data_IF_025475248443
#
_entry.id   IF_025475248443
#
_cell.length_a   1.000
_cell.length_b   1.000
_cell.length_c   1.000
_cell.angle_alpha   90.00
_cell.angle_beta   90.00
_cell.angle_gamma   90.00
#
_symmetry.space_group_name_H-M   'P 1'
#
loop_
_entity.id
_entity.type
_entity.pdbx_description
1 polymer ?
#
# COMPACT_ATOMS: atom_id res chain seq x y z
N UNK A 1 20.15 -5.98 9.14
CA UNK A 1 20.36 -4.98 9.49
C UNK A 1 19.61 -4.39 10.94
N UNK A 2 20.65 -3.35 11.56
CA UNK A 2 19.96 -2.65 12.38
C UNK A 2 18.92 -1.51 12.34
N UNK A 3 17.95 -1.95 13.26
CA UNK A 3 16.87 -0.67 12.27
C UNK A 3 17.14 0.92 12.79
N UNK A 4 18.49 1.13 12.93
CA UNK A 4 18.86 2.41 13.02
C UNK A 4 19.88 3.13 12.01
N UNK A 5 19.62 1.78 10.72
CA UNK A 5 20.33 2.16 9.61
C UNK A 5 19.48 2.14 8.54
N UNK A 6 18.60 1.98 8.63
CA UNK A 6 17.52 2.22 7.67
C UNK A 6 17.64 3.98 6.96
N UNK A 7 17.41 4.66 6.12
CA UNK A 7 17.48 5.66 5.59
C UNK A 7 15.80 5.85 5.85
N UNK A 8 15.36 7.20 6.17
CA UNK A 8 13.97 7.96 6.45
C UNK A 8 13.86 8.78 5.74
N UNK A 9 13.46 8.46 4.51
CA UNK A 9 13.74 9.60 3.61
C UNK A 9 12.20 9.84 2.59
N UNK A 10 11.58 9.89 2.96
CA UNK A 10 9.88 10.06 2.48
C UNK A 10 9.78 11.71 2.78
N UNK A 11 9.29 12.51 2.43
CA UNK A 11 8.75 13.81 2.15
C UNK A 11 7.51 13.97 2.10
N UNK A 12 6.81 14.82 3.14
CA UNK A 12 5.53 15.09 3.02
C UNK A 12 5.42 15.76 1.76
N UNK A 13 4.58 15.54 0.96
CA UNK A 13 3.65 16.14 -0.52
C UNK A 13 3.54 17.32 -0.79
N UNK A 14 3.49 18.49 -0.95
CA UNK A 14 3.08 19.83 -0.74
C UNK A 14 1.59 19.49 -0.78
N UNK A 15 -0.09 20.10 -0.50
CA UNK A 15 -0.86 20.23 -0.61
C UNK A 15 -0.87 21.00 -2.42
N UNK A 16 -2.07 19.90 -2.89
CA UNK A 16 -2.00 20.27 -4.37
C UNK A 16 -4.17 20.08 -4.11
N UNK A 17 -4.95 21.47 -4.35
CA UNK A 17 -6.21 21.30 -4.63
C UNK A 17 -6.89 20.72 -5.96
N UNK A 18 -5.78 19.87 -6.62
CA UNK A 18 -6.12 18.76 -7.68
C UNK A 18 -6.40 17.54 -8.26
N UNK A 19 -5.84 16.98 -6.56
CA UNK A 19 -5.34 16.16 -5.82
C UNK A 19 -7.21 15.27 -6.07
N UNK A 20 -7.42 14.49 -7.00
CA UNK A 20 -8.53 13.51 -6.85
C UNK A 20 -8.50 12.87 -5.40
N UNK A 21 -9.63 12.55 -5.32
CA UNK A 21 -10.09 12.15 -3.65
C UNK A 21 -10.87 10.53 -3.74
N UNK A 22 -10.61 9.58 -3.13
CA UNK A 22 -11.13 8.36 -3.56
C UNK A 22 -12.61 8.58 -3.32
N UNK A 23 -13.45 9.40 -2.57
CA UNK A 23 -14.16 9.78 -2.29
C UNK A 23 -15.14 10.18 -3.19
N UNK A 24 -14.60 10.54 -4.24
CA UNK A 24 -15.28 11.07 -5.58
C UNK A 24 -15.07 10.05 -6.77
N UNK A 25 -14.22 9.49 -6.37
CA UNK A 25 -14.37 8.50 -7.84
C UNK A 25 -14.97 7.22 -7.58
N UNK A 26 -14.77 6.43 -6.45
CA UNK A 26 -15.42 5.22 -5.69
C UNK A 26 -17.56 5.46 -5.26
N UNK A 27 -17.69 4.32 -5.90
CA UNK A 27 -19.51 4.24 -4.65
C UNK A 27 -19.07 3.84 -3.74
N UNK A 28 -19.86 4.21 -2.91
CA UNK A 28 -20.17 4.02 -1.75
C UNK A 28 -20.26 2.23 -1.48
N UNK A 29 -20.20 1.36 -0.98
CA UNK A 29 -20.40 -0.13 -0.68
C UNK A 29 -20.07 -0.74 0.63
N UNK A 30 -21.17 -1.18 0.99
CA UNK A 30 -21.26 -2.71 1.92
C UNK A 30 -20.10 -2.99 1.91
N UNK A 31 -18.66 -2.49 3.08
CA UNK A 31 -17.33 -3.34 3.46
C UNK A 31 -17.95 -4.53 4.17
N UNK A 32 -16.80 -5.38 3.74
CA UNK A 32 -16.68 -6.86 4.80
C UNK A 32 -15.72 -6.16 5.93
N UNK A 33 -15.78 -7.04 6.98
CA UNK A 33 -15.22 -6.70 8.36
C UNK A 33 -14.28 -7.06 8.51
N UNK A 34 -13.38 -7.68 7.37
CA UNK A 34 -11.70 -8.20 7.30
C UNK A 34 -11.65 -7.80 5.54
N UNK A 35 -10.67 -6.53 5.70
CA UNK A 35 -10.02 -7.71 4.14
C UNK A 35 -8.73 -7.37 4.21
N UNK A 36 -8.08 -8.65 3.95
CA UNK A 36 -6.43 -9.26 4.11
C UNK A 36 -5.93 -9.47 2.88
N UNK A 37 -4.96 -8.95 2.26
CA UNK A 37 -4.21 -9.15 1.04
C UNK A 37 -2.81 -9.70 1.02
N UNK A 38 -2.43 -10.35 2.50
CA UNK A 38 -1.17 -10.66 2.85
C UNK A 38 -1.14 -12.01 1.88
N UNK A 39 -2.13 -12.81 1.50
CA UNK A 39 -2.11 -14.24 1.21
C UNK A 39 -1.47 -14.47 -0.29
N UNK A 40 -2.07 -12.79 -1.17
CA UNK A 40 -1.85 -12.75 -2.24
C UNK A 40 -0.62 -11.74 -2.61
N UNK A 41 -0.05 -11.11 -1.19
CA UNK A 41 1.13 -10.98 -1.58
C UNK A 41 2.64 -11.24 -1.79
N UNK A 42 3.36 -10.82 -2.68
CA UNK A 42 5.08 -11.68 -2.61
C UNK A 42 5.68 -11.37 -1.42
N UNK A 43 6.81 -12.19 -1.04
CA UNK A 43 7.84 -12.20 0.63
C UNK A 43 7.98 -10.72 0.48
N UNK A 44 8.23 -10.40 1.94
CA UNK A 44 8.80 -9.46 2.49
C UNK A 44 9.79 -8.93 2.07
N UNK A 45 10.26 -7.79 1.51
CA UNK A 45 11.42 -7.05 1.08
C UNK A 45 12.30 -6.38 2.06
N UNK A 46 13.59 -6.44 1.78
CA UNK A 46 14.65 -5.59 2.32
C UNK A 46 14.84 -4.39 1.83
N UNK A 47 15.03 -3.25 2.12
CA UNK A 47 15.04 -2.23 1.13
C UNK A 47 16.98 -1.64 1.52
N UNK A 48 17.60 -2.02 2.38
CA UNK A 48 18.93 -1.77 2.90
C UNK A 48 18.67 -0.49 3.54
N UNK A 49 19.91 0.31 2.85
CA UNK A 49 21.02 1.51 3.49
C UNK A 49 20.34 2.40 2.35
N UNK A 50 18.68 2.26 1.24
CA UNK A 50 18.80 3.14 0.23
C UNK A 50 17.58 3.74 0.89
N UNK A 51 17.44 4.91 0.68
CA UNK A 51 16.22 5.72 0.74
C UNK A 51 14.90 5.61 0.02
N UNK A 52 14.74 4.36 -0.23
CA UNK A 52 13.72 4.09 -1.04
C UNK A 52 12.44 3.46 -1.24
N UNK A 53 12.06 3.57 1.01
CA UNK A 53 10.90 3.17 0.69
C UNK A 53 9.38 3.27 0.08
N UNK A 54 9.05 4.43 0.14
CA UNK A 54 8.53 5.01 -1.13
C UNK A 54 8.25 3.68 -2.40
N UNK A 55 9.49 3.63 -3.19
CA UNK A 55 9.73 3.32 -3.95
C UNK A 55 8.79 1.49 -3.71
N UNK A 56 9.84 0.66 -2.44
CA UNK A 56 9.28 -0.38 -2.40
C UNK A 56 7.59 -0.42 -1.83
N UNK A 57 7.14 1.16 -1.21
CA UNK A 57 5.94 0.52 -1.18
C UNK A 57 4.70 0.19 -2.56
N UNK A 58 5.39 1.04 -3.41
CA UNK A 58 4.76 1.76 -4.60
C UNK A 58 4.95 -0.17 -5.56
N UNK A 59 6.02 -0.44 -5.53
CA UNK A 59 6.05 -1.60 -6.01
C UNK A 59 5.38 -2.73 -5.78
N UNK A 60 5.58 -2.79 -4.24
CA UNK A 60 4.38 -3.81 -3.52
C UNK A 60 3.20 -3.96 -3.81
N UNK A 61 2.64 -2.35 -4.07
CA UNK A 61 1.13 -2.34 -4.54
C UNK A 61 0.83 -2.64 -5.67
N UNK A 62 1.79 -2.08 -6.83
CA UNK A 62 1.96 -2.73 -8.45
C UNK A 62 1.82 -4.10 -8.49
N UNK A 63 2.68 -4.79 -7.57
CA UNK A 63 3.07 -6.13 -7.78
C UNK A 63 1.79 -6.67 -7.81
N UNK A 64 0.82 -6.46 -6.32
CA UNK A 64 -0.34 -7.00 -6.21
C UNK A 64 -1.58 -6.75 -7.29
N UNK A 65 -1.52 -5.75 -7.76
CA UNK A 65 -2.45 -5.34 -8.89
C UNK A 65 -1.99 -5.97 -10.53
N UNK A 66 -0.82 -5.86 -10.82
CA UNK A 66 -0.08 -6.92 -12.72
C UNK A 66 -0.72 -8.23 -12.00
N UNK A 67 -0.39 -8.78 -10.62
CA UNK A 67 -0.76 -10.04 -10.41
C UNK A 67 -2.18 -10.16 -11.11
N UNK A 68 -3.00 -9.53 -10.14
CA UNK A 68 -4.86 -9.64 -10.57
C UNK A 68 -4.78 -9.34 -12.23
N UNK A 69 -4.14 -8.64 -12.63
CA UNK A 69 -4.20 -7.65 -13.83
C UNK A 69 -3.97 -8.68 -15.07
N UNK A 70 -2.96 -8.86 -15.27
CA UNK A 70 -1.89 -9.90 -16.23
C UNK A 70 -1.48 -10.56 -15.85
N UNK A 71 -1.61 -11.68 -14.63
CA UNK A 71 -1.24 -12.45 -14.04
C UNK A 71 0.11 -12.73 -13.89
N UNK A 72 1.19 -11.35 -13.90
CA UNK A 72 2.50 -11.24 -13.94
C UNK A 72 3.02 -12.05 -11.96
N UNK A 73 3.63 -12.78 -11.76
CA UNK A 73 4.42 -13.65 -10.86
C UNK A 73 5.86 -13.23 -10.90
N UNK A 74 5.96 -12.11 -10.65
CA UNK A 74 7.48 -11.58 -10.78
C UNK A 74 7.31 -10.78 -10.11
N UNK A 75 8.36 -9.86 -9.08
CA UNK A 75 8.32 -8.55 -8.57
C UNK A 75 8.73 -7.22 -9.66
N UNK A 76 7.92 -6.52 -9.18
CA UNK A 76 8.22 -5.11 -9.91
C UNK A 76 9.38 -4.37 -9.24
N UNK A 77 10.03 -3.49 -10.03
CA UNK A 77 11.22 -3.11 -9.46
C UNK A 77 11.48 -1.45 -9.01
N UNK A 78 11.53 -1.58 -7.42
CA UNK A 78 11.59 -0.60 -7.19
C UNK A 78 13.22 0.35 -7.02
N UNK A 79 13.68 -0.38 -7.94
CA UNK A 79 15.02 0.72 -8.30
C UNK A 79 14.47 1.71 -9.51
N UNK A 80 13.84 1.05 -10.50
CA UNK A 80 12.84 1.39 -11.58
C UNK A 80 12.62 2.95 -10.91
N UNK A 81 11.62 2.89 -9.82
CA UNK A 81 10.95 3.77 -9.37
C UNK A 81 11.78 4.71 -8.79
N UNK A 82 13.20 4.33 -8.04
CA UNK A 82 13.85 5.65 -7.14
C UNK A 82 15.05 6.15 -8.39
N UNK A 83 15.37 5.45 -9.08
CA UNK A 83 15.94 5.89 -10.28
C UNK A 83 15.37 6.93 -11.24
N UNK A 84 14.00 6.85 -11.06
CA UNK A 84 13.24 8.12 -11.98
C UNK A 84 12.62 9.16 -10.81
N UNK A 85 13.24 9.33 -9.58
CA UNK A 85 12.82 10.31 -8.86
C UNK A 85 13.11 11.53 -9.73
N UNK A 86 12.59 12.28 -9.18
CA UNK A 86 12.96 14.18 -9.62
C UNK A 86 13.83 14.65 -9.40
N UNK A 87 14.36 14.47 -8.41
CA UNK A 87 15.56 15.51 -7.71
C UNK A 87 16.81 13.68 -7.27
N UNK A 88 17.87 13.44 -8.06
CA UNK A 88 18.56 12.76 -7.83
C UNK A 88 19.43 12.73 -7.20
N UNK A 89 19.37 14.02 -6.32
CA UNK A 89 20.66 14.62 -5.68
C UNK A 89 20.21 14.67 -4.17
N UNK A 90 18.97 14.42 -3.84
CA UNK A 90 18.40 14.04 -2.88
C UNK A 90 18.17 12.36 -2.49
N UNK A 91 17.89 12.13 -1.48
CA UNK A 91 17.93 10.05 -0.95
C UNK A 91 16.46 9.79 -0.80
N UNK A 92 15.52 11.00 -0.72
CA UNK A 92 14.28 10.65 -0.46
C UNK A 92 13.37 10.95 -1.92
N UNK A 93 12.17 10.98 -1.48
CA UNK A 93 11.09 11.13 -2.72
C UNK A 93 9.65 11.34 -2.14
N UNK A 94 9.16 12.39 -2.73
CA UNK A 94 7.25 12.68 -2.35
C UNK A 94 6.58 11.44 -2.67
N UNK A 95 5.58 11.58 -1.84
CA UNK A 95 4.38 10.12 -2.62
C UNK A 95 3.90 10.31 -3.90
N UNK A 96 3.47 11.89 -3.95
CA UNK A 96 3.11 12.41 -5.37
C UNK A 96 4.15 11.91 -6.76
N UNK A 97 5.15 12.30 -6.44
CA UNK A 97 6.27 12.03 -7.29
C UNK A 97 6.60 10.54 -7.49
N UNK A 98 6.13 9.86 -6.39
CA UNK A 98 6.07 8.27 -6.61
C UNK A 98 4.80 7.55 -7.95
N UNK A 99 3.65 8.49 -7.38
CA UNK A 99 2.56 8.28 -8.31
C UNK A 99 2.72 8.92 -9.83
N UNK A 100 3.23 10.30 -10.01
CA UNK A 100 3.53 10.59 -10.72
C UNK A 100 4.50 9.68 -11.99
N UNK A 101 5.27 8.83 -11.28
CA UNK A 101 5.93 8.31 -12.09
C UNK A 101 5.00 6.70 -12.29
N UNK A 102 4.77 6.34 -11.36
CA UNK A 102 3.57 5.26 -11.86
C UNK A 102 2.86 5.29 -13.37
N UNK A 103 1.87 6.81 -13.31
CA UNK A 103 1.27 7.68 -14.35
C UNK A 103 1.92 7.61 -15.55
N UNK A 104 3.46 8.29 -15.30
CA UNK A 104 4.06 8.58 -16.70
C UNK A 104 4.80 7.27 -17.23
N UNK A 105 5.50 6.99 -16.37
CA UNK A 105 6.53 6.16 -16.83
C UNK A 105 6.25 4.25 -16.58
N UNK A 106 5.12 4.25 -15.54
CA UNK A 106 4.91 3.40 -14.87
C UNK A 106 5.69 2.17 -14.03
N UNK A 107 6.00 1.09 -14.20
CA UNK A 107 6.72 0.45 -13.30
C UNK A 107 7.32 -0.83 -13.78
N UNK A 108 8.61 -1.28 -13.75
CA UNK A 108 8.77 -2.69 -14.37
C UNK A 108 8.90 -4.13 -13.69
N UNK A 109 9.10 -4.86 -14.47
CA UNK A 109 9.75 -6.42 -13.76
C UNK A 109 11.47 -5.72 -13.01
N UNK A 110 11.28 -6.46 -11.67
CA UNK A 110 12.71 -6.34 -11.30
C UNK A 110 14.08 -6.94 -12.04
N UNK A 111 13.49 -8.34 -12.66
CA UNK A 111 14.32 -8.91 -13.41
C UNK A 111 15.32 -8.20 -14.58
N UNK A 112 14.30 -7.00 -15.22
CA UNK A 112 14.78 -6.07 -16.16
C UNK A 112 15.27 -5.51 -15.88
N UNK A 113 15.02 -4.30 -14.62
CA UNK A 113 15.87 -3.38 -13.81
C UNK A 113 16.19 -3.84 -12.11
N UNK A 114 16.95 -4.95 -12.01
CA UNK A 114 17.37 -5.29 -10.47
C UNK A 114 17.72 -3.91 -9.45
N UNK A 115 16.98 -4.40 -7.92
CA UNK A 115 17.54 -3.51 -7.18
C UNK A 115 18.85 -3.48 -6.83
N UNK A 116 19.24 -2.20 -6.80
CA UNK A 116 20.29 -1.79 -6.86
C UNK A 116 21.18 -1.60 -7.92
N UNK A 117 20.59 -1.33 -9.00
CA UNK A 117 21.34 -0.71 -9.95
C UNK A 117 21.49 0.56 -10.14
N UNK A 118 22.20 0.58 -10.83
CA UNK A 118 23.08 2.01 -10.68
C UNK A 118 22.48 2.82 -11.83
N UNK A 119 22.27 3.96 -12.01
CA UNK A 119 22.40 4.56 -13.12
C UNK A 119 20.55 5.01 -14.19
N UNK A 120 20.37 5.59 -15.29
CA UNK A 120 19.40 5.89 -15.42
C UNK A 120 18.73 4.27 -16.38
N UNK A 121 17.10 4.19 -16.59
CA UNK A 121 16.87 2.87 -17.35
C UNK A 121 16.69 3.22 -18.61
N UNK A 122 17.73 2.44 -19.11
CA UNK A 122 17.39 2.32 -20.97
C UNK A 122 16.08 2.36 -21.43
N UNK A 123 15.90 2.15 -22.92
CA UNK A 123 15.05 3.13 -23.71
C UNK A 123 14.16 1.37 -23.41
N UNK A 124 14.65 0.18 -23.61
CA UNK A 124 14.29 -1.18 -23.47
C UNK A 124 13.65 -1.21 -22.05
N UNK A 125 13.87 -0.92 -21.38
CA UNK A 125 13.28 -0.51 -19.56
C UNK A 125 12.44 -0.13 -19.61
N UNK A 126 12.63 1.81 -20.29
CA UNK A 126 11.11 2.43 -19.99
C UNK A 126 10.07 1.62 -21.06
N UNK A 127 10.45 0.94 -22.26
CA UNK A 127 9.34 -0.07 -22.84
C UNK A 127 8.70 -0.81 -21.97
N UNK A 128 9.14 -1.61 -21.43
CA UNK A 128 8.62 -2.48 -20.32
C UNK A 128 8.05 -2.33 -19.11
N UNK A 129 8.40 -1.05 -18.41
CA UNK A 129 7.84 -0.26 -17.21
C UNK A 129 6.63 0.59 -18.19
N UNK A 130 6.37 0.79 -19.32
CA UNK A 130 5.51 1.87 -20.12
C UNK A 130 3.86 0.67 -20.00
N UNK A 131 4.50 -0.43 -19.96
CA UNK A 131 3.22 -1.79 -20.06
C UNK A 131 1.84 -1.50 -18.50
N UNK A 132 2.69 -1.17 -17.56
CA UNK A 132 2.46 -1.00 -16.12
C UNK A 132 2.07 0.12 -15.47
N UNK A 133 1.74 0.96 -16.68
CA UNK A 133 1.57 2.35 -16.09
C UNK A 133 0.06 1.83 -15.22
N UNK A 134 -0.62 3.41 -14.53
CA UNK A 134 -1.76 3.53 -13.93
C UNK A 134 -2.22 4.37 -14.24
N UNK A 135 -3.79 4.49 -14.62
CA UNK A 135 -4.51 6.01 -15.12
C UNK A 135 -4.37 7.25 -14.18
N UNK A 136 -4.37 6.80 -13.51
CA UNK A 136 -4.64 8.25 -12.43
C UNK A 136 -4.13 7.73 -10.81
N UNK A 137 -4.44 8.68 -10.05
CA UNK A 137 -4.27 7.76 -8.51
C UNK A 137 -4.84 9.46 -7.44
N UNK A 138 -5.24 8.94 -6.42
CA UNK A 138 -6.19 9.40 -5.42
C UNK A 138 -5.52 9.64 -3.87
N UNK A 139 -5.84 10.70 -3.23
CA UNK A 139 -5.28 11.11 -1.84
C UNK A 139 -6.81 10.29 -1.08
N UNK A 140 -6.54 9.53 -0.40
CA UNK A 140 -7.58 9.24 1.13
C UNK A 140 -7.15 9.80 2.19
N UNK A 141 -8.55 9.84 2.81
CA UNK A 141 -8.49 11.09 3.83
C UNK A 141 -9.27 10.58 5.27
N UNK A 142 -9.93 9.63 5.06
CA UNK A 142 -10.72 9.08 5.91
C UNK A 142 -10.14 7.66 6.08
N UNK A 143 -10.74 6.91 7.01
CA UNK A 143 -11.24 5.13 7.49
C UNK A 143 -11.79 4.92 6.68
N UNK A 144 -13.05 5.20 6.22
CA UNK A 144 -14.26 4.40 5.23
C UNK A 144 -13.21 4.70 4.03
N UNK A 145 -13.07 5.52 3.19
CA UNK A 145 -12.18 5.78 2.17
C UNK A 145 -11.08 4.51 1.91
N UNK A 146 -10.14 4.55 3.19
CA UNK A 146 -8.91 3.50 3.05
C UNK A 146 -9.15 2.06 2.81
N UNK A 147 -10.52 2.18 3.53
CA UNK A 147 -10.97 0.41 3.97
C UNK A 147 -11.74 0.40 2.57
N UNK A 148 -12.69 1.59 1.81
CA UNK A 148 -13.15 1.14 0.61
C UNK A 148 -12.21 1.43 -0.30
N UNK A 149 -11.21 1.68 -0.75
CA UNK A 149 -9.91 1.42 -1.55
C UNK A 149 -9.20 -0.04 -1.38
N UNK A 150 -9.42 0.03 0.17
CA UNK A 150 -8.79 -1.64 0.07
C UNK A 150 -9.44 -2.88 -0.98
N UNK A 151 -10.59 -2.26 -0.27
CA UNK A 151 -11.59 -3.02 -0.65
C UNK A 151 -11.71 -3.09 -2.32
N UNK A 152 -11.70 -2.11 -2.93
CA UNK A 152 -12.30 -1.81 -4.28
C UNK A 152 -11.31 -1.99 -4.75
N UNK A 153 -9.90 -1.67 -4.59
CA UNK A 153 -8.66 -1.83 -5.64
C UNK A 153 -7.62 -2.06 -4.91
N UNK A 154 -7.71 -3.04 -4.13
CA UNK A 154 -6.35 -3.69 -3.30
C UNK A 154 -5.45 -2.64 -2.33
N UNK A 155 -4.33 -3.03 -2.31
CA UNK A 155 -3.06 -2.07 -1.56
C UNK A 155 -3.12 -0.86 -1.93
N UNK A 156 -3.36 0.21 -0.87
CA UNK A 156 -2.83 1.48 -0.95
C UNK A 156 -1.24 1.98 -0.34
N UNK A 157 -0.66 2.97 -0.23
CA UNK A 157 0.71 3.56 0.18
C UNK A 157 0.19 4.43 0.96
N UNK A 158 1.31 4.81 2.10
CA UNK A 158 0.55 5.49 3.56
C UNK A 158 2.10 5.97 3.81
N UNK A 159 2.58 7.49 4.05
CA UNK A 159 3.41 8.03 4.65
C UNK A 159 3.42 8.15 6.06
N UNK A 160 3.98 7.68 6.96
CA UNK A 160 4.32 8.49 8.29
C UNK A 160 5.36 8.50 8.86
N UNK A 161 5.30 9.77 9.84
CA UNK A 161 6.74 10.22 10.44
C UNK A 161 7.44 9.42 11.45
N UNK A 162 8.34 9.11 10.89
CA UNK A 162 9.22 8.11 12.28
C UNK A 162 10.20 8.73 13.56
N UNK A 163 9.23 8.24 14.55
CA UNK A 163 10.02 8.43 16.19
C UNK A 163 10.80 7.59 16.81
N UNK A 164 10.73 6.40 16.05
CA UNK A 164 10.92 5.00 16.43
C UNK A 164 11.25 4.20 15.77
N UNK A 165 11.66 2.94 16.17
CA UNK A 165 11.88 1.94 15.21
C UNK A 165 11.10 0.45 15.61
N UNK A 166 9.64 0.87 16.08
CA UNK A 166 8.85 -0.06 16.78
C UNK A 166 7.67 -0.77 15.82
N UNK A 167 6.82 -1.01 16.08
CA UNK A 167 5.96 -1.40 15.28
C UNK A 167 4.70 -0.04 15.01
N UNK A 168 4.85 0.54 16.28
CA UNK A 168 4.50 2.20 16.36
C UNK A 168 4.92 3.12 16.01
N UNK A 169 5.89 3.62 14.90
CA UNK A 169 7.04 3.95 14.49
C UNK A 169 6.11 5.21 14.50
N UNK A 170 4.55 5.81 14.13
CA UNK A 170 4.48 6.91 13.88
C UNK A 170 3.81 7.61 15.41
N UNK A 171 3.66 7.08 16.61
CA UNK A 171 3.59 7.25 17.70
C UNK A 171 4.78 8.10 18.48
N UNK A 172 4.31 9.03 18.47
CA UNK A 172 5.34 10.35 19.36
C UNK A 172 5.12 9.91 20.57
N UNK A 173 6.45 9.10 21.50
CA UNK A 173 6.37 9.70 22.73
C UNK A 173 7.14 10.38 23.44
N UNK A 174 6.97 11.06 24.57
CA UNK A 174 7.00 12.77 25.27
C UNK A 174 8.45 13.08 24.94
N UNK A 175 9.79 12.10 24.60
CA UNK A 175 11.34 12.57 24.44
C UNK A 175 11.57 12.14 23.13
N UNK A 176 10.41 11.47 22.63
CA UNK A 176 11.03 10.91 21.05
C UNK A 176 11.11 12.75 20.41
N UNK A 177 11.87 12.39 18.96
CA UNK A 177 12.30 13.35 17.90
C UNK A 177 12.25 12.46 16.55
N UNK A 178 11.63 13.62 16.25
CA UNK A 178 11.37 12.92 14.70
C UNK A 178 12.91 12.50 14.22
N UNK A 179 12.59 11.29 13.35
CA UNK A 179 14.01 10.34 12.88
C UNK A 179 14.02 11.00 11.25
N UNK A 180 12.57 11.02 10.74
CA UNK A 180 12.43 11.02 9.45
C UNK A 180 11.04 10.57 8.68
N UNK A 181 10.63 10.79 7.33
CA UNK A 181 9.61 10.24 7.31
C UNK A 181 10.06 8.47 6.66
N UNK A 182 8.62 7.69 6.47
CA UNK A 182 9.22 6.33 5.84
C UNK A 182 7.46 6.48 5.20
N UNK A 183 7.97 5.57 4.27
CA UNK A 183 6.59 5.10 3.58
C UNK A 183 6.69 3.50 3.65
N UNK A 184 5.31 2.59 3.42
CA UNK A 184 4.60 1.65 3.33
C UNK A 184 3.62 1.34 3.20
N UNK A 185 3.05 0.16 2.51
CA UNK A 185 2.03 -0.49 1.98
C UNK A 185 1.15 -0.69 2.92
N UNK A 186 -0.33 -0.54 2.63
CA UNK A 186 -1.77 -0.87 3.46
C UNK A 186 -2.10 -1.93 3.02
N UNK A 187 -2.37 -3.00 3.05
CA UNK A 187 -2.42 -4.35 2.57
C UNK A 187 -3.67 -4.91 2.95
N UNK A 188 -4.48 -4.27 3.96
CA UNK A 188 -6.07 -4.69 4.17
C UNK A 188 -6.27 -4.06 5.87
N UNK A 189 -7.51 -4.43 6.15
CA UNK A 189 -7.68 -4.30 7.83
C UNK A 189 -8.79 -5.23 8.56
N UNK A 190 -8.78 -5.55 9.63
CA UNK A 190 -9.32 -5.83 10.21
C UNK A 190 -10.04 -5.12 11.61
N UNK A 191 -10.81 -5.91 12.50
CA UNK A 191 -11.28 -5.57 13.91
C UNK A 191 -9.85 -4.64 14.69
N UNK A 192 -9.22 -4.92 14.81
CA UNK A 192 -7.52 -4.12 15.43
C UNK A 192 -7.38 -2.63 14.58
N UNK A 193 -7.71 -3.25 13.08
CA UNK A 193 -6.81 -1.63 12.56
C UNK A 193 -6.66 -1.79 10.76
N UNK A 194 -5.68 -1.12 10.47
CA UNK A 194 -5.30 -1.61 8.99
C UNK A 194 -3.75 -1.99 9.30
N UNK A 195 -3.57 -3.04 8.34
CA UNK A 195 -3.04 -4.54 7.98
C UNK A 195 -1.32 -3.62 7.09
N UNK A 196 -0.45 -3.40 8.01
CA UNK A 196 0.43 -2.51 7.47
C UNK A 196 1.67 -3.73 7.26
N UNK A 197 2.38 -3.17 5.49
CA UNK A 197 3.23 -3.82 5.02
C UNK A 197 4.38 -3.23 4.75
N UNK A 198 6.03 -3.45 5.56
CA UNK A 198 7.37 -2.64 5.79
C UNK A 198 8.12 -3.37 4.91
N UNK A 199 8.91 -2.87 4.59
CA UNK A 199 10.18 -2.85 3.46
C UNK A 199 11.48 -2.84 4.28
N UNK A 200 11.42 -3.44 5.99
CA UNK A 200 12.47 -3.48 6.34
C UNK A 200 13.24 -5.06 6.89
N UNK A 201 12.30 -6.40 5.79
CA UNK A 201 12.96 -7.76 5.84
C UNK A 201 11.77 -8.32 6.90
N UNK A 202 11.12 -9.44 6.91
CA UNK A 202 10.47 -10.37 7.54
C UNK A 202 11.07 -10.40 8.80
N UNK A 203 11.88 -10.43 9.71
CA UNK A 203 12.76 -10.26 11.23
C UNK A 203 12.21 -8.81 11.64
N UNK A 204 11.37 -8.03 11.21
CA UNK A 204 10.90 -6.63 11.81
C UNK A 204 9.56 -6.84 11.96
N UNK A 205 8.81 -6.63 13.63
CA UNK A 205 7.51 -6.92 13.25
C UNK A 205 7.07 -7.91 13.27
N UNK A 206 5.45 -8.59 12.73
CA UNK A 206 5.33 -9.42 12.72
C UNK A 206 5.50 -9.80 11.18
N UNK A 207 6.38 -10.62 11.31
CA UNK A 207 6.71 -11.26 9.80
C UNK A 207 7.19 -10.29 8.75
N UNK A 208 7.24 -8.52 9.24
CA UNK A 208 7.46 -7.47 8.01
C UNK A 208 6.34 -7.10 8.02
N UNK A 209 5.09 -7.08 9.03
CA UNK A 209 3.92 -6.56 9.12
C UNK A 209 3.75 -5.87 10.23
N UNK A 210 2.94 -4.74 10.48
CA UNK A 210 1.86 -4.49 11.33
C UNK A 210 1.03 -4.23 11.82
N UNK A 211 0.26 -3.49 12.66
CA UNK A 211 -1.14 -3.44 12.67
C UNK A 211 -1.51 -1.09 13.48
N UNK A 212 -1.67 -0.89 12.31
CA UNK A 212 -1.85 0.90 12.68
C UNK A 212 -3.54 0.88 12.97
N UNK A 213 -3.60 0.77 14.33
CA UNK A 213 -4.81 1.23 15.51
C UNK A 213 -5.94 2.16 14.57
N UNK A 214 -7.34 1.93 14.28
CA UNK A 214 -8.12 3.37 14.00
C UNK A 214 -7.60 4.18 14.82
N UNK A 215 -7.55 4.48 15.95
CA UNK A 215 -7.33 5.60 17.03
C UNK A 215 -6.14 6.07 16.44
N UNK A 216 -4.84 5.21 15.61
CA UNK A 216 -3.68 6.18 15.30
C UNK A 216 -3.92 6.72 13.69
N UNK A 217 -5.00 6.42 13.11
CA UNK A 217 -5.74 7.17 12.00
C UNK A 217 -5.57 8.67 12.36
N UNK A 218 -5.08 9.55 11.38
CA UNK A 218 -4.68 10.59 11.43
C UNK A 218 -3.06 11.00 12.16
N UNK A 219 -2.09 10.57 12.52
CA UNK A 219 -0.93 10.30 12.63
C UNK A 219 -0.12 9.99 11.24
N UNK A 220 -0.51 9.50 10.12
CA UNK A 220 -0.13 9.87 8.82
C UNK A 220 0.26 10.86 8.74
N UNK A 221 0.78 11.35 7.63
CA UNK A 221 0.99 12.55 6.55
C UNK A 221 0.18 12.19 5.20
N UNK A 222 0.14 11.58 4.45
CA UNK A 222 -0.64 11.08 3.20
C UNK A 222 -0.60 9.50 3.03
N UNK A 223 -1.92 9.27 2.57
CA UNK A 223 -1.97 8.48 2.00
C UNK A 223 -2.79 8.04 0.30
N UNK A 224 -2.37 7.36 -0.06
CA UNK A 224 -2.57 7.07 -1.93
C UNK A 224 -3.18 5.76 -2.26
N UNK A 225 -3.77 6.18 -2.91
CA UNK A 225 -4.46 4.87 -4.19
C UNK A 225 -3.93 4.64 -5.42
N UNK A 226 -4.07 4.27 -6.43
CA UNK A 226 -3.75 4.38 -7.94
C UNK A 226 -5.50 3.82 -8.17
N UNK A 227 -5.56 4.74 -9.49
CA UNK A 227 -6.78 4.54 -10.31
C UNK A 227 -6.40 4.00 -11.95
N UNK A 228 -6.85 2.55 -11.99
CA UNK A 228 -6.28 1.83 -13.12
C UNK A 228 -7.60 1.40 -13.83
N UNK A 229 -7.16 1.39 -15.19
CA UNK A 229 -8.22 1.11 -16.54
C UNK A 229 -8.55 -0.37 -16.05
N UNK A 230 -8.13 -1.04 -15.51
CA UNK A 230 -8.87 -2.15 -15.76
C UNK A 230 -9.59 -2.28 -13.96
N UNK A 231 -10.80 -1.61 -13.77
CA UNK A 231 -11.48 -1.27 -12.58
C UNK A 231 -12.05 -2.64 -12.44
N UNK A 232 -11.46 -3.27 -11.32
CA UNK A 232 -11.54 -4.33 -10.54
C UNK A 232 -13.03 -3.98 -10.37
N UNK A 233 -13.89 -4.67 -10.81
CA UNK A 233 -15.02 -5.21 -10.19
C UNK A 233 -15.36 -6.05 -8.90
N UNK A 234 -15.56 -5.02 -7.87
CA UNK A 234 -15.04 -5.61 -6.77
C UNK A 234 -15.75 -7.16 -6.28
N UNK A 235 -15.21 -8.01 -5.58
CA UNK A 235 -15.47 -9.40 -5.50
C UNK A 235 -16.76 -9.15 -5.55
N UNK A 236 -18.15 -9.61 -5.72
CA UNK A 236 -19.56 -9.99 -5.36
C UNK A 236 -19.49 -10.97 -4.07
N UNK A 237 -19.66 -9.98 -2.84
CA UNK A 237 -19.60 -10.49 -1.45
C UNK A 237 -20.38 -11.94 -1.51
N UNK A 238 -19.59 -13.08 -0.96
CA UNK A 238 -20.66 -14.08 -1.04
C UNK A 238 -21.65 -14.08 -0.49
N UNK A 239 -22.93 -14.18 -1.19
CA UNK A 239 -24.20 -14.25 -1.34
C UNK A 239 -24.16 -14.67 0.06
N UNK A 240 -24.66 -14.26 1.44
CA UNK A 240 -24.73 -15.16 2.55
C UNK A 240 -25.84 -15.97 2.55
N UNK A 241 -25.48 -17.38 2.89
CA UNK A 241 -25.97 -18.61 3.47
C UNK A 241 -27.67 -18.15 3.93
N UNK A 242 -28.60 -18.95 3.06
CA UNK A 242 -30.12 -18.36 3.23
C UNK A 242 -30.12 -19.08 4.92
N UNK A 243 -30.88 -18.29 5.72
CA UNK A 243 -31.08 -18.41 6.97
C UNK A 243 -31.06 -20.10 7.18
N UNK A 244 -30.55 -20.89 7.50
CA UNK A 244 -31.38 -22.16 8.26
C UNK A 244 -32.75 -22.62 8.26
N UNK A 245 -33.60 -22.85 7.55
CA UNK A 245 -34.85 -22.96 7.82
C UNK A 245 -35.09 -24.09 8.73
N UNK A 246 -33.94 -25.28 9.17
CA UNK A 246 -33.86 -26.26 10.02
C UNK A 246 -33.92 -25.85 11.47
N UNK A 247 -33.64 -24.69 11.50
CA UNK A 247 -33.65 -24.25 12.98
C UNK A 247 -34.69 -23.95 13.96
N UNK A 248 -36.05 -24.10 13.39
CA UNK A 248 -37.18 -23.30 13.52
C UNK A 248 -38.94 -24.20 13.84
N UNK A 249 -38.50 -25.57 13.97
CA UNK A 249 -39.39 -26.65 14.27
C UNK A 249 -39.18 -27.42 14.88
N UNK A 250 -38.65 -27.34 16.46
CA UNK A 250 -38.46 -28.03 17.58
C UNK A 250 -39.28 -27.27 18.44
N UNK A 251 -40.44 -27.53 18.78
CA UNK A 251 -41.05 -26.73 20.08
C UNK A 251 -42.11 -26.17 20.23
N UNK A 252 -43.33 -26.63 19.94
CA UNK A 252 -44.74 -26.57 20.48
C UNK A 252 -45.82 -27.75 20.10
N UNK A 253 -45.48 -29.34 20.49
CA UNK A 253 -46.92 -29.86 20.80
C UNK A 253 -46.55 -30.41 22.23
N UNK A 254 -47.54 -29.89 23.30
CA UNK A 254 -48.26 -30.69 24.57
C UNK A 254 -49.03 -29.73 24.91
N UNK A 255 -50.41 -29.80 24.74
CA UNK A 255 -50.86 -29.54 25.92
C UNK A 255 -52.61 -29.97 25.36
N UNK A 256 -53.30 -30.48 25.39
CA UNK A 256 -54.66 -31.20 25.50
C UNK A 256 -54.36 -32.42 24.13
#
# INVERSE_FOLDING_TARGET
>A
MKPEEYKLNVLKSPLDVRDWKVSAIYPRAVLPEVVDHRPTMFPIRDQGNQGSCAAMAGSAMKEWQERLDVNINEYMSPQFIYNNREDLLEEGMHMRDLMEILKEKGDCVEKVFPYGTSGLPSIEVLMDASKYKILNYASIETIDDLKLSLYSNGPCIIAVPVYNFSERMWFKGPKDKLLGGHALCVVGYNKEGFIIRNSWGKDWGQEGYCIMSYEDFGLQWEIWTTVDGNSFDPPVPPIPDPPDERRGCLGFLKFW
#
